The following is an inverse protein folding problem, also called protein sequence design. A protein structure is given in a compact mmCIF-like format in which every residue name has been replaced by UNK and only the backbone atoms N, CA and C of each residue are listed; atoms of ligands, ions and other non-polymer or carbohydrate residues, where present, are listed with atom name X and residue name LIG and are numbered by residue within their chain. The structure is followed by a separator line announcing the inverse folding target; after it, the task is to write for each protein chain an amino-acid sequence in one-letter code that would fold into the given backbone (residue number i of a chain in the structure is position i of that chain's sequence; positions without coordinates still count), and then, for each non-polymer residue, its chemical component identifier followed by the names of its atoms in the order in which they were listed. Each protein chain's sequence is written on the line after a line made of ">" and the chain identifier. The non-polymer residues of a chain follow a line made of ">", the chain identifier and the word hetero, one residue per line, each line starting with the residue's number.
data_IF_066584521398
#
_entry.id   IF_066584521398
#
_cell.length_a   1.000
_cell.length_b   1.000
_cell.length_c   1.000
_cell.angle_alpha   90.00
_cell.angle_beta   90.00
_cell.angle_gamma   90.00
#
_symmetry.space_group_name_H-M   'P 1'
#
loop_
_entity.id
_entity.type
_entity.pdbx_description
1 polymer ?
#
# COMPACT_ATOMS: atom_id res chain seq x y z
N UNK A 1 -48.56 -20.59 -49.28
CA UNK A 1 -48.29 -19.27 -48.85
C UNK A 1 -47.99 -19.13 -47.51
N UNK A 2 -47.76 -19.53 -46.60
CA UNK A 2 -47.05 -19.13 -45.03
C UNK A 2 -45.81 -19.36 -44.43
N UNK A 3 -45.41 -20.15 -45.75
CA UNK A 3 -44.01 -20.10 -45.41
C UNK A 3 -42.52 -18.69 -45.97
N UNK A 4 -43.15 -17.96 -46.56
CA UNK A 4 -42.55 -16.62 -46.45
C UNK A 4 -42.71 -15.72 -45.51
N UNK A 5 -43.82 -15.94 -44.27
CA UNK A 5 -43.88 -14.92 -43.58
C UNK A 5 -43.61 -14.87 -42.51
N UNK A 6 -42.72 -15.83 -42.04
CA UNK A 6 -42.22 -16.51 -40.75
C UNK A 6 -40.73 -16.11 -41.01
N UNK A 7 -40.21 -16.10 -42.27
CA UNK A 7 -38.74 -15.55 -42.18
C UNK A 7 -38.32 -14.32 -43.09
N UNK A 8 -39.76 -13.30 -42.38
CA UNK A 8 -39.47 -12.04 -42.86
C UNK A 8 -39.59 -11.32 -41.46
N UNK A 9 -40.35 -11.81 -40.82
CA UNK A 9 -40.26 -11.53 -39.01
C UNK A 9 -39.41 -11.69 -38.11
N UNK A 10 -38.69 -13.04 -38.92
CA UNK A 10 -37.31 -13.23 -38.15
C UNK A 10 -35.64 -12.25 -37.87
N UNK A 11 -36.30 -11.76 -39.48
CA UNK A 11 -35.07 -10.31 -39.90
C UNK A 11 -35.51 -9.17 -39.43
N UNK A 12 -36.60 -8.82 -39.13
CA UNK A 12 -37.40 -7.25 -38.41
C UNK A 12 -36.82 -7.90 -36.91
N UNK A 13 -36.61 -8.80 -36.32
CA UNK A 13 -35.98 -8.32 -34.41
C UNK A 13 -34.90 -8.57 -34.31
N UNK A 14 -33.56 -8.68 -35.66
CA UNK A 14 -32.65 -8.57 -35.50
C UNK A 14 -31.78 -6.92 -35.67
N UNK A 15 -32.87 -6.42 -36.39
CA UNK A 15 -32.62 -5.15 -37.06
C UNK A 15 -32.66 -4.06 -35.39
N UNK A 16 -33.54 -4.48 -34.61
CA UNK A 16 -33.79 -3.73 -32.89
C UNK A 16 -32.75 -4.31 -31.94
N UNK A 17 -32.01 -5.03 -32.18
CA UNK A 17 -30.68 -5.41 -31.57
C UNK A 17 -29.42 -5.01 -32.28
N UNK A 18 -29.20 -3.54 -32.37
CA UNK A 18 -28.03 -3.12 -32.57
C UNK A 18 -27.23 -1.31 -32.48
N UNK A 19 -28.22 -1.17 -31.23
CA UNK A 19 -28.21 0.29 -30.87
C UNK A 19 -27.83 -0.24 -28.95
N UNK A 20 -27.20 -0.96 -28.60
CA UNK A 20 -26.16 -0.57 -27.70
C UNK A 20 -25.14 -0.09 -27.80
N UNK A 21 -25.39 1.37 -28.33
CA UNK A 21 -23.61 2.77 -27.49
C UNK A 21 -23.72 2.41 -26.24
N UNK A 22 -22.49 1.38 -26.35
CA UNK A 22 -22.11 1.22 -25.06
C UNK A 22 -21.40 2.35 -24.70
N UNK A 23 -22.20 2.99 -23.48
CA UNK A 23 -21.43 4.11 -23.38
C UNK A 23 -19.63 3.62 -22.78
N UNK A 24 -18.87 4.43 -23.78
CA UNK A 24 -17.12 4.33 -23.04
C UNK A 24 -17.01 5.25 -21.85
N UNK A 25 -17.60 5.38 -21.28
CA UNK A 25 -17.11 5.81 -19.59
C UNK A 25 -15.80 4.80 -19.38
N UNK A 26 -14.73 4.69 -19.93
CA UNK A 26 -13.36 3.87 -19.70
C UNK A 26 -12.91 5.18 -18.67
N UNK A 27 -13.47 5.21 -17.65
CA UNK A 27 -12.50 6.35 -17.01
C UNK A 27 -11.10 5.79 -16.86
N UNK A 28 -9.82 6.78 -17.44
CA UNK A 28 -8.45 6.60 -17.21
C UNK A 28 -7.76 6.29 -16.02
N UNK A 29 -7.44 5.14 -15.88
CA UNK A 29 -6.78 4.77 -14.44
C UNK A 29 -5.79 5.40 -14.56
N UNK A 30 -5.45 6.47 -13.64
CA UNK A 30 -4.59 7.06 -13.50
C UNK A 30 -2.93 6.63 -12.54
N UNK A 31 -1.75 6.14 -12.68
CA UNK A 31 -0.89 6.04 -11.55
C UNK A 31 -0.23 7.25 -11.44
N UNK A 32 0.43 8.10 -10.71
CA UNK A 32 0.61 9.73 -10.64
C UNK A 32 2.18 8.62 -9.18
N UNK A 33 3.14 9.73 -9.21
CA UNK A 33 4.28 9.61 -8.78
C UNK A 33 4.59 11.24 -8.13
N UNK A 34 4.32 12.03 -6.64
CA UNK A 34 4.92 12.81 -6.32
C UNK A 34 6.33 12.88 -5.61
N UNK A 35 7.42 13.97 -5.96
CA UNK A 35 8.50 14.24 -4.91
C UNK A 35 8.39 15.45 -4.27
N UNK A 36 8.92 15.67 -3.04
CA UNK A 36 9.49 16.72 -2.34
C UNK A 36 10.79 16.53 -2.08
N UNK A 37 11.78 17.87 -2.17
CA UNK A 37 12.69 17.91 -2.10
C UNK A 37 13.01 19.14 -0.60
N UNK A 38 14.40 18.73 0.17
CA UNK A 38 14.77 19.49 0.77
C UNK A 38 15.76 21.07 0.14
N UNK A 39 15.77 22.16 0.93
CA UNK A 39 16.17 22.78 0.24
C UNK A 39 18.02 22.37 -0.03
N UNK A 40 18.75 21.62 0.49
CA UNK A 40 19.91 20.87 0.04
C UNK A 40 19.74 20.24 -1.34
N UNK A 41 18.60 20.50 -1.80
CA UNK A 41 18.27 19.03 -3.05
C UNK A 41 18.17 17.64 -2.47
N UNK A 42 18.37 17.24 -1.37
CA UNK A 42 17.95 15.89 -0.99
C UNK A 42 16.32 15.49 -1.22
N UNK A 43 16.04 14.73 -1.79
CA UNK A 43 14.63 14.16 -1.48
C UNK A 43 14.14 13.77 0.20
N UNK A 44 12.95 14.59 0.29
CA UNK A 44 12.13 14.34 1.40
C UNK A 44 11.26 13.40 1.28
N UNK A 45 10.29 13.87 0.00
CA UNK A 45 9.42 12.55 0.27
C UNK A 45 8.61 12.05 -1.03
N UNK A 46 8.37 10.98 -1.20
CA UNK A 46 8.18 10.30 -2.60
C UNK A 46 6.97 9.18 -2.43
N UNK A 47 5.88 9.79 -2.75
CA UNK A 47 4.60 9.35 -2.70
C UNK A 47 4.05 8.59 -4.24
N UNK A 48 3.51 7.64 -3.95
CA UNK A 48 2.44 6.76 -4.87
C UNK A 48 1.31 7.21 -4.98
N UNK A 49 0.50 7.22 -6.00
CA UNK A 49 -0.83 7.70 -6.14
C UNK A 49 -1.53 7.00 -7.79
N UNK A 50 -2.96 6.08 -7.00
CA UNK A 50 -3.64 5.88 -7.95
C UNK A 50 -5.12 6.36 -8.03
N UNK A 51 -5.90 6.99 -9.06
CA UNK A 51 -6.60 7.84 -8.78
C UNK A 51 -6.72 8.62 -7.63
N UNK A 52 -5.79 9.74 -7.80
CA UNK A 52 -5.46 10.67 -7.01
C UNK A 52 -6.00 10.02 -5.07
N UNK A 53 -5.80 8.92 -5.13
CA UNK A 53 -5.55 8.00 -3.41
C UNK A 53 -4.17 7.66 -3.46
N UNK A 54 -3.71 7.47 -2.11
CA UNK A 54 -2.22 7.30 -1.65
C UNK A 54 -2.52 5.32 -1.85
N UNK A 55 -1.73 4.96 -2.86
CA UNK A 55 -1.29 3.92 -3.68
C UNK A 55 -0.35 3.38 -3.96
N UNK A 56 0.25 2.35 -3.28
CA UNK A 56 2.09 1.86 -3.47
C UNK A 56 2.98 2.70 -2.63
N UNK A 57 3.73 2.66 -2.82
CA UNK A 57 5.00 2.86 -1.70
C UNK A 57 4.94 4.53 -1.39
N UNK A 58 5.49 4.72 -0.11
CA UNK A 58 5.63 5.92 0.50
C UNK A 58 6.91 6.05 1.02
N UNK A 59 7.99 6.70 0.83
CA UNK A 59 9.33 6.85 1.01
C UNK A 59 9.49 7.96 1.49
N UNK A 60 10.03 8.27 3.07
CA UNK A 60 11.03 9.48 3.58
C UNK A 60 12.53 9.30 3.74
N UNK A 61 13.02 10.04 3.44
CA UNK A 61 14.41 10.63 3.52
C UNK A 61 14.56 11.37 4.69
N UNK A 62 16.31 11.59 5.54
CA UNK A 62 16.29 12.90 5.85
C UNK A 62 17.42 13.98 5.46
N UNK A 63 17.41 14.73 5.94
CA UNK A 63 18.23 16.30 5.33
C UNK A 63 19.37 15.55 4.53
N UNK A 64 20.34 14.34 5.51
CA UNK A 64 21.46 13.74 4.91
C UNK A 64 21.29 13.12 3.87
N UNK A 65 20.08 12.91 3.07
CA UNK A 65 19.61 12.24 1.85
C UNK A 65 19.98 10.15 2.42
N UNK A 66 19.47 9.77 3.57
CA UNK A 66 19.51 8.51 4.08
C UNK A 66 18.28 8.43 4.37
N UNK A 67 18.05 7.21 3.74
CA UNK A 67 16.41 6.80 3.44
C UNK A 67 15.88 6.76 5.53
N UNK A 68 14.75 7.44 5.93
CA UNK A 68 14.53 7.49 7.48
C UNK A 68 13.42 6.43 7.25
N UNK A 69 12.24 6.28 6.71
CA UNK A 69 11.00 5.82 6.81
C UNK A 69 10.47 4.72 4.98
N UNK A 70 10.16 4.00 5.21
CA UNK A 70 9.60 3.64 4.13
C UNK A 70 7.57 2.94 4.40
N UNK A 71 6.53 3.20 3.78
CA UNK A 71 5.22 2.64 3.90
C UNK A 71 4.53 2.28 2.60
N UNK A 72 3.72 1.56 3.00
CA UNK A 72 3.63 1.21 1.36
C UNK A 72 1.71 1.41 1.67
N UNK A 73 0.69 1.77 0.85
CA UNK A 73 -0.57 2.27 1.00
C UNK A 73 -1.34 1.17 0.07
N UNK A 74 -2.86 1.34 0.15
CA UNK A 74 -3.46 0.86 -0.37
C UNK A 74 -4.99 1.51 -0.78
N UNK A 75 -5.07 1.88 -1.15
CA UNK A 75 -6.71 2.72 -1.22
C UNK A 75 -6.84 3.87 -0.55
N UNK A 76 -5.63 5.03 -0.16
CA UNK A 76 -5.74 5.51 0.61
C UNK A 76 -5.10 4.70 2.43
N UNK A 77 -4.90 3.54 2.81
CA UNK A 77 -4.53 3.21 3.75
C UNK A 77 -3.39 2.82 4.30
N UNK A 78 -2.88 2.48 5.12
CA UNK A 78 -1.57 1.65 5.09
C UNK A 78 -2.25 0.22 5.37
N UNK A 79 -0.72 -0.08 4.55
CA UNK A 79 -1.12 -2.00 3.74
C UNK A 79 0.49 -2.40 3.44
N UNK A 80 0.56 -3.13 4.69
CA UNK A 80 1.89 -4.23 4.75
C UNK A 80 2.63 -3.34 5.87
N UNK A 81 4.27 -3.19 5.43
CA UNK A 81 4.95 -2.80 6.52
C UNK A 81 5.14 -1.61 6.30
N UNK A 82 5.25 -0.94 7.52
CA UNK A 82 5.80 0.45 7.87
C UNK A 82 7.50 0.57 8.45
N UNK A 83 8.08 0.67 7.95
CA UNK A 83 9.91 0.38 8.44
C UNK A 83 10.63 2.24 8.37
N UNK A 84 10.92 2.05 9.78
CA UNK A 84 12.28 3.22 10.12
C UNK A 84 13.28 2.49 10.28
N UNK A 85 14.63 3.12 9.54
CA UNK A 85 15.81 2.91 10.05
C UNK A 85 16.59 4.24 10.74
N UNK A 86 17.76 3.74 11.19
CA UNK A 86 18.46 4.51 11.56
C UNK A 86 19.89 5.18 10.11
N UNK A 87 20.08 6.36 10.67
CA UNK A 87 20.60 7.29 9.63
C UNK A 87 21.77 6.36 8.73
N UNK A 88 22.63 4.91 9.23
CA UNK A 88 23.19 4.17 8.89
C UNK A 88 22.59 2.71 7.56
N UNK A 89 21.03 3.14 7.69
CA UNK A 89 20.26 2.09 6.89
C UNK A 89 19.70 1.24 7.64
N UNK A 90 20.11 0.62 8.76
CA UNK A 90 19.86 -0.36 9.56
C UNK A 90 18.28 -0.03 9.83
N UNK A 91 17.83 -1.13 9.99
CA UNK A 91 16.24 -1.28 10.13
C UNK A 91 16.17 -1.06 12.18
N UNK A 92 15.29 0.02 12.11
CA UNK A 92 15.08 0.41 13.66
C UNK A 92 13.91 -0.33 14.14
N UNK A 93 12.72 -0.10 13.02
CA UNK A 93 11.34 -0.06 13.48
C UNK A 93 10.70 -0.89 12.67
N UNK A 94 9.83 -1.87 13.10
CA UNK A 94 8.67 -2.27 11.62
C UNK A 94 7.74 -2.45 12.20
N UNK A 95 6.30 -2.51 11.23
CA UNK A 95 5.29 -2.83 12.09
C UNK A 95 4.54 -2.93 10.64
N UNK A 96 3.73 -4.31 10.96
CA UNK A 96 2.74 -4.54 10.10
C UNK A 96 1.08 -4.04 10.37
N UNK A 97 0.67 -3.20 9.05
CA UNK A 97 -0.53 -3.07 9.07
C UNK A 97 -1.62 -3.51 7.86
N UNK A 98 -2.52 -3.94 8.25
CA UNK A 98 -3.79 -4.26 7.71
C UNK A 98 -4.96 -2.83 7.58
N UNK A 99 -4.91 -2.54 5.94
CA UNK A 99 -5.93 -1.39 6.17
C UNK A 99 -5.86 -0.69 7.01
N UNK A 100 -4.73 0.07 7.86
CA UNK A 100 -4.79 1.07 8.54
C UNK A 100 -4.72 0.61 10.19
N UNK A 101 -4.70 -0.58 10.17
CA UNK A 101 -4.93 -0.84 11.64
C UNK A 101 -3.53 -1.95 11.97
N UNK A 102 -2.82 -1.97 12.82
CA UNK A 102 -1.74 -2.82 12.86
C UNK A 102 -1.93 -4.08 12.93
N UNK A 103 -1.66 -5.16 12.69
CA UNK A 103 -2.11 -6.39 12.32
C UNK A 103 -0.62 -7.21 12.01
N UNK A 104 -0.40 -7.78 13.18
CA UNK A 104 1.41 -8.75 13.10
C UNK A 104 2.01 -8.32 14.15
N UNK A 105 3.41 -8.58 14.28
CA UNK A 105 4.21 -8.10 14.44
C UNK A 105 4.51 -6.50 14.41
N UNK A 106 4.21 -5.61 15.73
CA UNK A 106 5.53 -4.58 15.60
C UNK A 106 7.00 -5.18 16.37
N UNK A 107 8.14 -4.39 15.75
CA UNK A 107 9.24 -4.77 16.29
C UNK A 107 10.54 -3.81 16.58
N UNK A 108 11.27 -3.49 17.75
CA UNK A 108 12.02 -2.48 17.11
C UNK A 108 13.35 -3.32 17.39
N UNK A 109 14.74 -2.48 16.83
CA UNK A 109 15.93 -3.22 17.03
C UNK A 109 17.02 -2.45 17.14
N UNK A 110 17.87 -2.82 18.09
CA UNK A 110 19.13 -2.46 18.25
C UNK A 110 19.78 -1.89 16.73
N UNK A 111 20.93 -0.69 16.68
CA UNK A 111 21.87 -0.21 15.91
C UNK A 111 23.02 -1.45 15.44
N UNK A 112 22.68 -2.76 15.89
CA UNK A 112 23.12 -3.93 15.70
C UNK A 112 22.48 -4.83 14.95
N UNK A 113 21.17 -4.72 14.64
CA UNK A 113 20.33 -5.87 13.78
C UNK A 113 19.64 -6.20 15.31
N UNK A 114 20.05 -6.54 16.27
CA UNK A 114 19.69 -7.60 16.69
C UNK A 114 17.88 -6.87 17.48
N UNK A 115 16.77 -8.10 17.59
CA UNK A 115 15.68 -7.59 18.21
C UNK A 115 15.94 -6.93 19.29
N UNK A 116 15.32 -5.83 20.26
CA UNK A 116 14.87 -4.83 20.87
C UNK A 116 13.81 -5.23 21.64
N UNK A 117 12.65 -5.54 20.94
CA UNK A 117 11.46 -5.74 21.26
C UNK A 117 10.41 -6.38 20.20
N UNK A 118 9.45 -7.18 20.70
CA UNK A 118 8.59 -7.47 19.52
C UNK A 118 6.92 -7.33 20.49
N UNK A 119 5.96 -6.86 19.95
CA UNK A 119 4.62 -6.80 20.21
C UNK A 119 3.92 -7.09 19.18
N UNK A 120 2.81 -8.03 19.31
CA UNK A 120 1.94 -8.75 18.33
C UNK A 120 0.32 -8.18 18.47
N UNK A 121 0.02 -7.66 17.73
CA UNK A 121 -1.21 -6.94 17.06
C UNK A 121 -2.21 -7.81 16.50
N UNK A 122 -3.51 -8.22 16.56
CA UNK A 122 -4.18 -8.47 15.80
C UNK A 122 -5.80 -7.21 15.36
N UNK A 123 -5.62 -6.95 14.60
CA UNK A 123 -6.63 -5.76 13.70
C UNK A 123 -6.42 -4.36 15.28
N UNK A 124 -5.23 -3.90 15.52
CA UNK A 124 -4.97 -2.89 15.97
C UNK A 124 -5.60 -3.14 18.31
N UNK A 125 -5.53 -4.32 17.93
CA UNK A 125 -5.72 -5.38 19.68
C UNK A 125 -4.15 -5.98 19.97
N UNK A 126 -3.30 -5.00 20.98
CA UNK A 126 -2.54 -5.34 21.47
C UNK A 126 -2.84 -6.69 21.96
N UNK A 127 -1.86 -8.10 21.95
CA UNK A 127 -1.92 -9.56 22.17
C UNK A 127 -0.81 -9.41 23.07
N UNK A 128 -1.47 -10.25 24.84
CA UNK A 128 -0.29 -10.74 25.48
C UNK A 128 1.23 -10.93 25.34
N UNK A 129 1.22 -11.31 24.30
CA UNK A 129 2.71 -11.80 23.79
C UNK A 129 3.64 -10.62 23.25
N UNK A 130 4.52 -9.94 24.35
CA UNK A 130 5.29 -8.94 24.60
C UNK A 130 6.81 -9.74 24.88
N UNK A 131 7.70 -9.47 23.75
CA UNK A 131 8.86 -9.69 24.43
C UNK A 131 9.76 -8.93 24.14
N UNK A 132 10.61 -8.85 25.14
CA UNK A 132 11.97 -7.79 24.89
C UNK A 132 13.59 -8.63 25.05
N UNK A 133 14.37 -8.08 24.47
CA UNK A 133 15.80 -7.91 24.47
C UNK A 133 16.91 -7.17 24.42
N UNK A 134 17.84 -7.32 25.56
CA UNK A 134 19.18 -6.58 25.71
C UNK A 134 19.96 -6.48 24.52
N UNK A 135 20.75 -5.56 24.08
CA UNK A 135 21.74 -5.33 23.06
C UNK A 135 22.71 -6.77 22.67
N UNK A 136 22.73 -7.57 23.57
CA UNK A 136 23.41 -8.77 23.41
C UNK A 136 22.84 -10.07 22.79
N UNK A 137 21.28 -9.89 23.10
CA UNK A 137 20.21 -10.85 22.32
C UNK A 137 19.55 -11.45 23.67
N UNK A 138 19.63 -11.47 25.03
CA UNK A 138 19.15 -11.93 26.45
C UNK A 138 17.74 -11.71 26.15
N UNK A 139 17.18 -12.10 26.65
CA UNK A 139 15.75 -12.23 26.91
C UNK A 139 15.80 -11.48 28.46
N UNK A 140 14.95 -10.19 28.13
CA UNK A 140 14.59 -9.55 29.25
C UNK A 140 13.12 -10.06 30.08
N UNK A 141 12.02 -9.94 28.97
CA UNK A 141 10.71 -10.11 29.56
C UNK A 141 9.87 -10.90 28.06
#
# INVERSE_FOLDING_TARGET
>A
MKLLLLNIYIFLIITSCTNFKTPKIFKKFTRKKSIEYYDNGCKKYRVSFFNNKFDGPMLKWDEDCNLASEANYENGKLHGYWRDYYPDGMLMHSVKYFYGQKNGYERWYYRNGKLKSEQLYEFGIEKTLMRSWNKDGVILK
#
